data_IF_033591638866
#
_entry.id   IF_033591638866
#
_cell.length_a   1.000
_cell.length_b   1.000
_cell.length_c   1.000
_cell.angle_alpha   90.00
_cell.angle_beta   90.00
_cell.angle_gamma   90.00
#
_symmetry.space_group_name_H-M   'P 1'
#
loop_
_entity.id
_entity.type
_entity.pdbx_description
1 polymer ?
#
# COMPACT_ATOMS: atom_id res chain seq x y z
N UNK A 1 -14.28 -11.47 -16.55
CA UNK A 1 -13.30 -10.14 -16.44
C UNK A 1 -13.39 -9.91 -15.21
N UNK A 2 -11.55 -10.22 -14.48
CA UNK A 2 -12.14 -9.25 -13.14
C UNK A 2 -12.28 -8.74 -12.59
N UNK A 3 -12.50 -8.13 -11.47
CA UNK A 3 -13.44 -6.92 -10.80
C UNK A 3 -12.55 -6.51 -9.28
N UNK A 4 -12.28 -5.46 -9.87
CA UNK A 4 -11.51 -4.73 -8.55
C UNK A 4 -12.29 -5.39 -7.12
N UNK A 5 -11.78 -5.67 -5.92
CA UNK A 5 -12.37 -5.86 -4.83
C UNK A 5 -12.94 -4.62 -4.22
N UNK A 6 -14.03 -4.77 -3.50
CA UNK A 6 -14.44 -3.64 -2.58
C UNK A 6 -13.40 -2.54 -2.28
N UNK A 7 -14.20 -1.19 -2.20
CA UNK A 7 -13.15 -0.03 -1.57
C UNK A 7 -12.75 -0.45 0.13
N UNK A 8 -11.47 -0.11 0.27
CA UNK A 8 -10.94 -0.47 1.75
C UNK A 8 -10.25 0.82 2.07
N UNK A 9 -10.18 0.99 3.72
CA UNK A 9 -9.27 2.30 4.58
C UNK A 9 -8.13 1.20 4.87
N UNK A 10 -6.95 1.86 4.97
CA UNK A 10 -5.78 1.61 5.78
C UNK A 10 -6.51 1.24 6.92
N UNK A 11 -6.39 0.31 7.79
CA UNK A 11 -6.16 -0.16 9.48
C UNK A 11 -4.59 0.41 10.13
N UNK A 12 -3.50 0.88 9.52
CA UNK A 12 -3.28 1.28 9.67
C UNK A 12 -1.93 2.66 8.92
N UNK A 13 -1.55 3.39 9.37
CA UNK A 13 0.09 4.23 8.55
C UNK A 13 0.73 4.12 9.70
N UNK A 14 2.29 4.23 8.52
CA UNK A 14 3.28 4.79 9.31
C UNK A 14 3.75 5.87 8.68
N UNK A 15 5.36 6.44 9.10
CA UNK A 15 6.11 7.36 8.81
C UNK A 15 7.18 6.73 8.83
N UNK A 16 8.43 5.91 8.05
CA UNK A 16 9.42 5.03 8.23
C UNK A 16 10.76 6.46 7.64
N UNK A 17 11.48 6.60 9.02
CA UNK A 17 12.78 7.77 8.35
C UNK A 17 13.62 6.63 8.01
N UNK A 18 14.52 7.18 6.82
CA UNK A 18 15.00 6.39 6.10
C UNK A 18 16.44 7.18 5.96
N UNK A 19 17.24 7.58 4.73
CA UNK A 19 18.29 7.94 4.78
C UNK A 19 18.16 10.07 4.43
N UNK A 20 18.70 10.33 4.63
CA UNK A 20 18.78 12.24 4.40
C UNK A 20 17.38 12.57 5.22
N UNK A 21 16.88 13.57 4.06
CA UNK A 21 15.39 13.97 4.64
C UNK A 21 14.22 13.34 4.27
N UNK A 22 14.48 12.52 3.76
CA UNK A 22 13.25 11.71 3.54
C UNK A 22 12.52 10.58 4.67
N UNK A 23 11.10 11.13 4.69
CA UNK A 23 10.49 9.82 5.49
C UNK A 23 9.60 9.22 4.14
N UNK A 24 9.18 7.93 4.40
CA UNK A 24 8.31 7.30 3.34
C UNK A 24 6.95 7.30 4.25
N UNK A 25 5.91 7.50 3.49
CA UNK A 25 4.54 7.00 4.13
C UNK A 25 4.31 5.55 3.71
N UNK A 26 3.44 4.91 4.40
CA UNK A 26 3.31 3.50 4.37
C UNK A 26 1.95 3.01 4.70
N UNK A 27 1.28 2.19 4.32
CA UNK A 27 0.11 2.32 4.66
C UNK A 27 -0.74 0.46 4.67
N UNK A 28 -0.96 0.08 6.06
CA UNK A 28 -1.58 -1.64 5.71
C UNK A 28 -2.84 -1.44 5.75
N UNK A 29 -3.27 -2.35 4.71
CA UNK A 29 -4.92 -2.36 4.20
C UNK A 29 -5.38 -4.19 3.89
N UNK A 30 -6.68 -4.46 4.31
CA UNK A 30 -6.55 -5.72 4.21
C UNK A 30 -6.48 -6.81 5.74
N UNK A 31 -6.03 -8.11 5.50
CA UNK A 31 -6.31 -8.40 6.78
C UNK A 31 -5.03 -8.75 7.33
N UNK A 32 -4.50 -8.53 8.65
CA UNK A 32 -3.32 -8.24 9.32
C UNK A 32 -2.22 -9.39 9.18
N UNK A 33 -3.42 -10.41 9.40
CA UNK A 33 -2.72 -11.52 9.50
C UNK A 33 -2.32 -12.88 8.29
N UNK A 34 -3.07 -11.88 7.50
CA UNK A 34 -3.24 -12.53 5.65
C UNK A 34 -1.55 -12.71 5.06
N UNK A 35 -1.41 -13.18 3.59
CA UNK A 35 -0.15 -13.12 3.43
C UNK A 35 0.25 -11.96 2.81
N UNK A 36 1.42 -11.31 3.64
CA UNK A 36 2.06 -10.05 3.08
C UNK A 36 1.99 -10.03 1.26
N UNK A 37 1.62 -8.45 1.23
CA UNK A 37 2.25 -8.36 -0.03
C UNK A 37 2.51 -7.08 -0.21
N UNK A 38 4.25 -6.28 -1.16
CA UNK A 38 4.49 -5.42 -1.65
C UNK A 38 4.00 -4.44 -2.39
N UNK A 39 2.81 -3.40 -2.80
CA UNK A 39 2.65 -2.71 -3.41
C UNK A 39 3.75 -1.82 -3.91
N UNK A 40 4.69 -1.97 -5.24
CA UNK A 40 5.75 -1.01 -6.06
C UNK A 40 4.61 0.10 -6.97
N UNK A 41 4.38 0.93 -6.48
CA UNK A 41 3.90 1.93 -7.46
C UNK A 41 4.79 2.32 -8.93
N UNK A 42 3.99 2.79 -10.31
CA UNK A 42 4.68 3.07 -11.03
C UNK A 42 5.54 4.44 -11.56
N UNK A 43 5.69 4.96 -12.67
CA UNK A 43 6.01 6.21 -12.65
C UNK A 43 7.68 6.29 -13.54
N UNK A 44 8.77 6.71 -12.31
CA UNK A 44 8.71 6.54 -11.00
C UNK A 44 8.02 8.06 -10.47
N UNK A 45 7.93 8.16 -9.35
CA UNK A 45 7.62 9.60 -8.62
C UNK A 45 5.87 9.09 -8.38
N UNK A 46 4.67 8.64 -8.79
CA UNK A 46 3.30 9.25 -9.01
C UNK A 46 2.67 8.56 -7.40
N UNK A 47 3.67 8.14 -6.87
CA UNK A 47 2.69 7.22 -5.16
C UNK A 47 1.78 6.50 -5.36
N UNK A 48 1.09 6.14 -4.29
CA UNK A 48 0.45 5.26 -3.58
C UNK A 48 -0.79 6.03 -4.29
N UNK A 49 -2.37 5.34 -4.72
CA UNK A 49 -3.39 5.60 -4.39
C UNK A 49 -4.52 4.73 -3.96
N UNK A 50 -5.74 4.88 -3.87
CA UNK A 50 -6.96 3.99 -3.05
C UNK A 50 -7.02 2.98 -4.18
N UNK A 51 -7.37 3.37 -5.25
CA UNK A 51 -7.31 2.22 -6.16
C UNK A 51 -5.86 0.85 -5.93
N UNK A 52 -5.14 0.82 -5.63
CA UNK A 52 -4.65 -0.06 -5.35
C UNK A 52 -4.49 -1.13 -4.30
N UNK A 53 -5.37 -0.64 -3.30
CA UNK A 53 -5.60 -1.70 -2.70
C UNK A 53 -6.45 -2.58 -2.86
N UNK A 54 -6.97 -2.96 -3.84
CA UNK A 54 -8.23 -3.14 -4.31
C UNK A 54 -7.70 -4.43 -5.39
N UNK A 55 -6.63 -4.81 -5.70
CA UNK A 55 -6.15 -5.75 -6.18
C UNK A 55 -5.78 -6.87 -5.79
N UNK A 56 -6.01 -6.77 -4.52
CA UNK A 56 -5.66 -8.12 -3.89
C UNK A 56 -6.88 -8.68 -2.78
N UNK A 57 -7.28 -9.73 -2.69
CA UNK A 57 -8.29 -10.22 -1.58
C UNK A 57 -7.70 -9.65 0.01
N UNK A 58 -8.93 -8.51 0.25
CA UNK A 58 -8.64 -8.06 1.43
C UNK A 58 -8.57 -9.27 2.61
N UNK A 59 -9.66 -10.45 2.67
CA UNK A 59 -9.28 -11.11 3.26
C UNK A 59 -8.57 -12.13 3.49
N UNK A 60 -7.63 -12.53 2.57
CA UNK A 60 -6.59 -13.57 2.93
C UNK A 60 -5.15 -12.66 2.26
N UNK A 61 -5.11 -11.53 2.12
CA UNK A 61 -3.75 -10.32 1.98
C UNK A 61 -3.58 -9.58 2.96
N UNK A 62 -2.21 -9.52 3.72
CA UNK A 62 -1.89 -7.87 4.17
C UNK A 62 -1.28 -7.08 3.22
N UNK A 63 -2.18 -6.22 3.04
CA UNK A 63 -1.52 -5.20 1.73
C UNK A 63 -1.30 -4.26 2.17
N UNK A 64 0.54 -3.77 1.87
CA UNK A 64 1.48 -2.50 1.93
C UNK A 64 1.71 -2.25 1.13
N UNK A 65 1.11 -0.87 1.15
CA UNK A 65 1.20 0.17 -0.01
C UNK A 65 2.60 0.82 0.74
N UNK A 66 3.38 1.54 0.14
CA UNK A 66 4.18 2.41 0.42
C UNK A 66 4.61 3.53 -0.99
N UNK A 67 4.67 4.98 -0.19
CA UNK A 67 4.93 5.79 -1.40
C UNK A 67 6.60 5.83 -1.69
N UNK A 68 7.10 5.83 -2.63
CA UNK A 68 8.98 6.27 -2.71
C UNK A 68 8.89 7.24 -2.75
N UNK A 69 10.74 7.70 -2.24
CA UNK A 69 11.04 8.86 -2.12
C UNK A 69 10.82 9.67 -3.35
N UNK A 70 10.30 11.07 -2.48
CA UNK A 70 9.65 12.03 -3.07
C UNK A 70 8.51 11.86 -4.24
N UNK A 71 7.45 11.01 -3.81
CA UNK A 71 6.20 11.24 -3.98
C UNK A 71 5.43 11.18 -2.89
#
# INVERSE_FOLDING_TARGET
MLVLFPEIRPYAEHQLSVDGPHKIHIEECGNPQGIPVLVCHGGPGCGTVPLQRRFFDPEHYRIVLFDQRGC
#
